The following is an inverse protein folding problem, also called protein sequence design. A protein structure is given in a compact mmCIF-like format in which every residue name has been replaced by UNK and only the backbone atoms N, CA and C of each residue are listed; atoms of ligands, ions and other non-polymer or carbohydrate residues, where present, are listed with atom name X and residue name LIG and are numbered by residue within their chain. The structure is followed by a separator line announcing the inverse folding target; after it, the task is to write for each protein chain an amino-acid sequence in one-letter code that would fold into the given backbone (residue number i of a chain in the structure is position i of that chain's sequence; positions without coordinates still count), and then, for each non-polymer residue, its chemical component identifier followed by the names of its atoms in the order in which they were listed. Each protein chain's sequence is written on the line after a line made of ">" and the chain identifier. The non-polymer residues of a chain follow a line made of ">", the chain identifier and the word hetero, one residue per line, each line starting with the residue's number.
data_IF_865609238302
#
_entry.id   IF_865609238302
#
_cell.length_a   1.000
_cell.length_b   1.000
_cell.length_c   1.000
_cell.angle_alpha   90.00
_cell.angle_beta   90.00
_cell.angle_gamma   90.00
#
_symmetry.space_group_name_H-M   'P 1'
#
loop_
_entity.id
_entity.type
_entity.pdbx_description
1 polymer ?
#
# COMPACT_ATOMS: atom_id res chain seq x y z
N UNK A 1 -13.05 6.59 -19.09
CA UNK A 1 -12.16 5.78 -20.47
C UNK A 1 -10.88 6.05 -19.45
N UNK A 2 -9.74 5.00 -19.73
CA UNK A 2 -8.72 5.14 -19.10
C UNK A 2 -7.83 5.72 -19.92
N UNK A 3 -7.04 6.66 -18.90
CA UNK A 3 -5.89 8.08 -19.16
C UNK A 3 -4.99 8.21 -18.08
N UNK A 4 -4.06 9.00 -18.73
CA UNK A 4 -2.86 8.89 -17.95
C UNK A 4 -2.70 10.80 -17.61
N UNK A 5 -2.74 10.70 -16.27
CA UNK A 5 -2.45 12.17 -15.39
C UNK A 5 -1.01 12.10 -14.91
N UNK A 6 -1.11 13.56 -14.87
CA UNK A 6 0.29 14.22 -14.60
C UNK A 6 -0.05 14.01 -12.84
N UNK A 7 0.96 14.11 -12.14
CA UNK A 7 0.96 13.97 -10.48
C UNK A 7 2.46 14.19 -9.88
N UNK A 8 2.54 15.07 -8.95
CA UNK A 8 4.08 15.35 -8.09
C UNK A 8 4.17 14.75 -6.92
N UNK A 9 5.41 13.72 -6.60
CA UNK A 9 5.81 13.40 -5.38
C UNK A 9 5.76 14.62 -4.39
N UNK A 10 4.67 14.61 -3.52
CA UNK A 10 4.51 14.97 -2.77
C UNK A 10 5.16 14.72 -1.06
N UNK A 11 5.44 13.56 -0.69
CA UNK A 11 5.96 13.01 0.12
C UNK A 11 6.47 11.73 0.02
N UNK A 12 7.52 11.33 0.49
CA UNK A 12 8.95 10.15 0.27
C UNK A 12 8.85 9.87 1.61
N UNK A 13 8.75 8.44 1.84
CA UNK A 13 9.45 7.38 3.01
C UNK A 13 9.84 6.69 3.08
N UNK A 14 11.46 6.85 3.32
CA UNK A 14 12.17 5.71 3.16
C UNK A 14 12.10 4.48 4.62
N UNK A 15 11.77 3.17 4.42
CA UNK A 15 11.20 2.25 5.33
C UNK A 15 12.92 1.62 5.62
N UNK A 16 13.40 1.06 4.77
CA UNK A 16 15.15 0.59 4.80
C UNK A 16 15.89 1.17 3.48
N UNK A 17 16.85 0.90 3.74
CA UNK A 17 17.82 0.89 2.25
C UNK A 17 17.20 0.52 1.17
N UNK A 18 16.38 -0.14 1.00
CA UNK A 18 15.35 -0.65 -0.25
C UNK A 18 13.92 -0.70 -0.37
N UNK A 19 13.45 -0.26 0.76
CA UNK A 19 11.73 0.05 0.76
C UNK A 19 11.31 1.27 1.35
N UNK A 20 10.53 1.94 0.34
CA UNK A 20 10.26 3.40 0.31
C UNK A 20 8.49 3.05 -0.13
N UNK A 21 7.94 4.30 0.76
CA UNK A 21 6.53 5.05 -0.16
C UNK A 21 6.88 6.18 -1.00
N UNK A 22 6.12 6.33 -1.74
CA UNK A 22 5.83 7.40 -2.14
C UNK A 22 4.44 7.98 -2.27
N UNK A 23 4.11 9.53 -1.46
CA UNK A 23 2.70 10.13 -1.66
C UNK A 23 3.11 11.30 -2.85
N UNK A 24 1.78 10.49 -3.59
CA UNK A 24 1.82 12.07 -4.48
C UNK A 24 0.11 12.27 -4.68
N UNK A 25 0.29 13.81 -5.13
CA UNK A 25 -0.68 14.62 -5.12
C UNK A 25 -1.64 14.83 -6.52
N UNK A 26 -2.84 14.19 -6.81
CA UNK A 26 -3.72 14.10 -8.32
C UNK A 26 -5.09 14.62 -7.78
N UNK A 27 -4.91 16.17 -8.07
CA UNK A 27 -6.13 16.44 -7.62
C UNK A 27 -7.93 16.09 -8.96
N UNK A 28 -7.58 15.27 -10.11
CA UNK A 28 -8.36 14.54 -10.68
C UNK A 28 -8.40 13.22 -10.91
N UNK A 29 -8.04 12.65 -10.20
CA UNK A 29 -7.59 11.18 -10.11
C UNK A 29 -9.36 10.79 -8.94
N UNK A 30 -10.21 10.07 -9.89
CA UNK A 30 -11.45 9.81 -9.44
C UNK A 30 -11.44 9.03 -8.44
N UNK A 31 -12.27 9.15 -7.46
CA UNK A 31 -12.62 8.72 -6.19
C UNK A 31 -12.65 6.95 -6.46
N UNK A 32 -12.01 6.38 -5.66
CA UNK A 32 -11.48 4.78 -5.79
C UNK A 32 -11.86 3.83 -4.43
N UNK A 33 -12.00 2.48 -4.66
CA UNK A 33 -12.26 1.69 -3.57
C UNK A 33 -11.23 1.11 -3.32
N UNK A 34 -11.35 1.49 -1.58
CA UNK A 34 -10.31 0.51 -1.28
C UNK A 34 -9.56 -0.57 -1.61
N UNK A 35 -8.18 -0.90 -1.39
CA UNK A 35 -8.02 -2.39 -2.12
C UNK A 35 -7.62 -2.10 -3.39
N UNK A 36 -7.92 -1.44 -4.38
CA UNK A 36 -7.57 -1.02 -6.08
C UNK A 36 -6.39 -0.99 -5.89
N UNK A 37 -5.65 -1.13 -7.23
CA UNK A 37 -4.74 -0.47 -7.56
C UNK A 37 -4.37 0.59 -9.25
N UNK A 38 -3.66 0.94 -9.34
CA UNK A 38 -3.32 1.83 -10.62
C UNK A 38 -1.67 1.51 -11.07
N UNK A 39 -2.15 2.19 -12.25
CA UNK A 39 -0.50 2.10 -13.29
C UNK A 39 -0.18 3.25 -12.80
N UNK A 40 1.75 3.80 -12.17
CA UNK A 40 2.33 4.43 -11.94
C UNK A 40 3.93 4.53 -13.15
N UNK A 41 3.71 5.38 -13.44
CA UNK A 41 4.89 4.99 -14.56
C UNK A 41 5.76 7.02 -14.89
N UNK A 42 6.55 6.50 -15.40
CA UNK A 42 7.38 7.43 -15.59
C UNK A 42 7.70 7.63 -17.05
N UNK A 43 7.51 8.93 -17.55
CA UNK A 43 7.74 9.24 -19.29
C UNK A 43 9.21 9.80 -19.35
N UNK A 44 9.83 8.47 -20.54
CA UNK A 44 11.11 8.62 -21.24
C UNK A 44 10.89 8.16 -22.44
N UNK A 45 11.76 9.28 -23.54
CA UNK A 45 11.70 8.82 -24.58
C UNK A 45 9.97 8.69 -25.35
N UNK A 46 9.50 10.00 -25.28
CA UNK A 46 8.28 10.49 -25.33
C UNK A 46 7.12 8.41 -25.03
N UNK A 47 7.53 7.82 -24.36
CA UNK A 47 6.81 6.55 -23.84
C UNK A 47 7.09 6.45 -22.51
N UNK A 48 6.00 5.80 -21.83
CA UNK A 48 5.51 5.79 -20.11
C UNK A 48 6.05 4.32 -20.14
N UNK A 49 7.14 4.37 -19.12
CA UNK A 49 7.40 2.95 -18.55
C UNK A 49 6.52 2.92 -17.40
N UNK A 50 5.44 2.03 -17.19
CA UNK A 50 4.61 1.35 -16.08
C UNK A 50 4.56 0.36 -15.79
N UNK A 51 4.39 0.46 -14.29
CA UNK A 51 4.00 -0.82 -13.53
C UNK A 51 2.44 -0.71 -12.63
N UNK A 52 2.10 -1.67 -12.50
CA UNK A 52 0.51 -1.45 -11.52
C UNK A 52 1.48 -2.08 -9.83
N UNK A 53 0.55 -0.68 -9.15
CA UNK A 53 0.83 -0.61 -7.86
C UNK A 53 -0.35 -0.42 -7.25
N UNK A 54 -0.66 -1.48 -6.12
CA UNK A 54 -1.61 -1.05 -5.25
C UNK A 54 -1.50 0.27 -4.61
N UNK A 55 -2.79 0.80 -4.53
CA UNK A 55 -2.73 2.21 -3.55
C UNK A 55 -2.37 1.64 -1.93
N UNK A 56 -2.25 2.01 -1.65
CA UNK A 56 -1.61 2.27 0.39
C UNK A 56 -2.77 3.06 0.90
N UNK A 57 -2.96 4.68 0.42
CA UNK A 57 -3.79 5.17 0.89
C UNK A 57 -5.71 4.93 0.72
N UNK A 58 -6.13 5.44 1.93
CA UNK A 58 -7.17 5.42 1.72
C UNK A 58 -8.41 6.04 0.68
N UNK A 59 -9.55 5.80 0.40
CA UNK A 59 -10.41 6.37 -0.57
C UNK A 59 -10.64 7.90 -0.80
N UNK A 60 -10.52 7.86 1.30
CA UNK A 60 -11.31 9.74 1.53
C UNK A 60 -9.81 10.27 1.79
N UNK A 61 -8.68 10.16 1.61
CA UNK A 61 -7.31 10.87 1.28
C UNK A 61 -6.80 11.83 0.46
N UNK A 62 -6.37 12.95 0.40
CA UNK A 62 -6.40 13.69 -0.63
C UNK A 62 -5.62 13.53 -1.32
N UNK A 63 -4.32 12.61 -1.20
CA UNK A 63 -2.78 11.99 -1.56
C UNK A 63 -3.02 10.86 -1.94
N UNK A 64 -2.55 9.85 -2.96
CA UNK A 64 -2.55 8.67 -3.42
C UNK A 64 -1.11 8.21 -3.14
N UNK A 65 -0.76 6.90 -2.41
CA UNK A 65 0.19 6.31 -2.14
C UNK A 65 0.55 5.12 -2.17
N UNK A 66 1.79 4.44 -2.35
CA UNK A 66 2.48 3.55 -3.25
C UNK A 66 3.57 3.07 -2.02
N UNK A 67 3.77 1.74 -2.05
CA UNK A 67 4.83 1.16 -1.36
C UNK A 67 5.71 0.34 -2.96
N UNK A 68 7.20 0.62 -2.23
CA UNK A 68 7.55 -0.40 -3.55
C UNK A 68 8.66 -0.82 -2.83
N UNK A 69 9.38 -1.40 -3.27
CA UNK A 69 11.13 -2.32 -3.55
C UNK A 69 12.10 -1.53 -4.93
N UNK A 70 12.83 -1.63 -5.13
CA UNK A 70 13.83 -1.58 -6.20
C UNK A 70 14.06 -2.60 -6.81
N UNK A 71 13.63 -3.12 -8.24
CA UNK A 71 14.32 -4.14 -8.43
C UNK A 71 15.48 -4.01 -9.36
N UNK A 72 16.81 -4.81 -9.31
CA UNK A 72 17.90 -4.59 -9.56
C UNK A 72 18.02 -4.36 -11.13
N UNK A 73 17.30 -4.95 -11.64
CA UNK A 73 17.16 -5.37 -13.48
C UNK A 73 15.74 -4.70 -13.64
N UNK A 74 15.05 -3.82 -12.78
CA UNK A 74 13.53 -3.33 -13.51
C UNK A 74 13.47 -2.29 -14.09
N UNK A 75 12.62 -1.97 -14.90
CA UNK A 75 12.53 -0.79 -15.75
C UNK A 75 11.81 0.74 -15.64
N UNK A 76 11.41 0.25 -14.17
CA UNK A 76 10.45 0.95 -13.36
C UNK A 76 10.72 1.49 -11.62
N UNK A 77 10.87 0.55 -11.45
CA UNK A 77 11.28 0.65 -9.93
C UNK A 77 12.83 0.82 -9.55
N UNK A 78 13.86 0.93 -10.17
CA UNK A 78 14.67 1.54 -9.26
C UNK A 78 14.61 3.21 -9.95
N UNK A 79 13.66 3.57 -10.93
CA UNK A 79 13.72 5.05 -11.07
C UNK A 79 12.75 6.15 -10.27
N UNK A 80 11.61 4.95 -9.64
CA UNK A 80 10.48 5.69 -8.62
C UNK A 80 11.56 5.88 -7.25
N UNK A 81 12.41 5.03 -7.14
CA UNK A 81 12.89 5.10 -6.03
C UNK A 81 14.47 5.90 -6.26
N UNK A 82 14.79 6.53 -7.00
CA UNK A 82 14.95 7.79 -7.27
C UNK A 82 14.35 9.15 -7.15
N UNK A 83 13.02 9.24 -7.03
CA UNK A 83 12.21 10.49 -7.36
C UNK A 83 12.24 11.05 -6.23
N UNK A 84 12.11 12.43 -6.11
CA UNK A 84 12.20 13.36 -4.33
C UNK A 84 10.80 14.20 -4.44
N UNK A 85 10.88 14.41 -3.52
CA UNK A 85 9.62 15.55 -3.28
C UNK A 85 9.87 16.81 -4.48
N UNK A 86 8.78 17.45 -5.56
CA UNK A 86 8.63 18.37 -6.26
C UNK A 86 9.25 16.99 -7.42
N UNK A 87 9.40 15.72 -7.91
CA UNK A 87 9.74 15.32 -8.91
C UNK A 87 8.41 14.98 -9.34
N UNK A 88 7.73 14.61 -11.31
CA UNK A 88 7.15 14.37 -11.60
C UNK A 88 6.73 13.24 -12.01
N UNK A 89 5.43 12.37 -12.16
CA UNK A 89 5.44 11.14 -12.61
C UNK A 89 4.08 11.24 -13.25
N UNK A 90 3.65 9.69 -13.78
CA UNK A 90 2.33 9.50 -14.70
C UNK A 90 1.39 8.47 -13.65
N UNK A 91 0.42 8.62 -13.34
CA UNK A 91 -0.64 7.89 -13.13
C UNK A 91 -2.13 7.65 -14.00
N UNK A 92 -2.04 6.48 -13.75
CA UNK A 92 -3.48 6.14 -14.79
C UNK A 92 -4.79 5.64 -14.28
N UNK A 93 -5.62 6.72 -14.85
CA UNK A 93 -6.84 6.89 -14.14
C UNK A 93 -7.77 6.08 -14.87
N UNK A 94 -9.26 5.61 -14.23
CA UNK A 94 -9.49 5.60 -12.51
C UNK A 94 -8.38 4.52 -12.16
N UNK A 95 -8.13 4.10 -10.67
CA UNK A 95 -7.80 3.03 -10.57
C UNK A 95 -9.03 1.49 -10.62
N UNK A 96 -8.20 0.51 -10.45
CA UNK A 96 -8.56 -0.62 -10.90
C UNK A 96 -8.48 -1.91 -9.73
N UNK A 97 -8.96 -2.99 -9.94
CA UNK A 97 -8.96 -4.14 -9.10
C UNK A 97 -10.04 -4.94 -8.45
N UNK A 98 -10.41 -5.97 -8.27
CA UNK A 98 -10.98 -6.75 -7.52
C UNK A 98 -10.91 -7.04 -5.74
N UNK A 99 -10.09 -6.35 -5.43
CA UNK A 99 -9.26 -6.95 -4.18
C UNK A 99 -10.04 -6.33 -2.91
N UNK A 100 -11.46 -5.71 -3.57
CA UNK A 100 -12.42 -4.62 -2.29
C UNK A 100 -13.34 -5.65 -1.44
N UNK A 101 -13.97 -4.69 -0.24
CA UNK A 101 -14.77 -5.59 0.64
C UNK A 101 -15.51 -5.98 -0.38
N UNK A 102 -16.28 -5.58 -1.22
CA UNK A 102 -17.71 -5.64 -1.55
C UNK A 102 -17.25 -7.23 -2.14
N UNK A 103 -16.45 -7.56 -2.62
CA UNK A 103 -16.12 -8.94 -3.38
C UNK A 103 -16.08 -9.67 -2.17
N UNK A 104 -15.55 -9.70 -0.80
CA UNK A 104 -15.65 -10.77 0.05
C UNK A 104 -16.75 -11.17 0.66
N UNK A 105 -16.70 -12.16 0.87
CA UNK A 105 -18.20 -12.77 1.48
C UNK A 105 -18.52 -12.38 3.24
N UNK A 106 -19.31 -12.34 3.03
CA UNK A 106 -20.22 -11.83 4.27
C UNK A 106 -19.60 -13.00 5.49
N UNK A 107 -18.69 -12.07 6.58
CA UNK A 107 -18.29 -13.19 7.52
C UNK A 107 -18.22 -12.68 8.96
N UNK A 108 -17.74 -13.42 9.94
CA UNK A 108 -17.49 -12.96 11.43
C UNK A 108 -16.42 -12.13 11.53
N UNK A 109 -15.43 -12.99 10.44
CA UNK A 109 -14.04 -12.79 10.95
C UNK A 109 -12.91 -12.20 9.56
N UNK A 110 -12.38 -11.63 9.73
CA UNK A 110 -11.61 -11.12 8.17
C UNK A 110 -10.29 -11.41 8.27
N UNK A 111 -9.81 -12.24 7.35
CA UNK A 111 -8.19 -12.13 7.74
C UNK A 111 -7.72 -12.10 6.06
N UNK A 112 -6.89 -11.03 6.45
CA UNK A 112 -5.70 -9.54 5.70
C UNK A 112 -4.15 -10.41 5.66
N UNK A 113 -3.95 -11.41 4.62
CA UNK A 113 -2.67 -11.91 4.51
C UNK A 113 -1.68 -11.67 3.58
N UNK A 114 -0.48 -10.95 4.25
CA UNK A 114 0.04 -9.80 3.27
C UNK A 114 1.91 -10.71 3.45
N UNK A 115 2.63 -10.39 2.52
CA UNK A 115 4.22 -10.38 2.47
C UNK A 115 4.48 -9.12 1.75
N UNK A 116 5.83 -8.60 2.33
CA UNK A 116 6.47 -7.08 1.85
C UNK A 116 5.37 -6.11 1.33
N UNK A 117 5.55 -5.35 -0.01
CA UNK A 117 5.06 -4.63 -0.39
C UNK A 117 3.24 -4.54 -0.56
N UNK A 118 2.88 -6.05 -0.48
CA UNK A 118 1.84 -6.97 -0.30
C UNK A 118 0.55 -6.10 0.54
N UNK A 119 0.92 -5.89 1.61
CA UNK A 119 0.38 -5.11 2.55
C UNK A 119 -0.41 -3.68 2.17
N UNK A 120 -0.12 -3.39 0.90
CA UNK A 120 -0.55 -1.88 0.30
C UNK A 120 -2.15 -2.17 0.08
N UNK A 121 -2.83 -2.68 -0.18
CA UNK A 121 -4.45 -2.78 -0.55
C UNK A 121 -4.99 -3.30 0.96
N UNK A 122 -4.57 -4.06 2.02
CA UNK A 122 -4.82 -3.80 3.35
C UNK A 122 -5.01 -3.03 4.10
N UNK A 123 -3.86 -2.14 4.43
CA UNK A 123 -3.81 -0.99 4.78
C UNK A 123 -4.88 0.15 4.18
N UNK A 124 -5.30 -0.05 2.57
CA UNK A 124 -5.99 1.23 2.09
C UNK A 124 -7.74 0.25 2.64
N UNK A 125 -7.44 -0.63 2.62
CA UNK A 125 -8.75 -1.65 3.44
C UNK A 125 -9.22 -1.12 5.05
N UNK A 126 -8.52 -1.06 5.55
CA UNK A 126 -8.14 -0.49 7.24
C UNK A 126 -8.36 0.71 7.44
N UNK A 127 -8.29 1.70 6.39
CA UNK A 127 -8.44 3.06 6.37
C UNK A 127 -9.42 3.52 6.23
N UNK A 128 -10.44 2.52 5.76
CA UNK A 128 -11.76 2.98 5.58
C UNK A 128 -12.94 2.48 6.98
N UNK A 129 -14.24 3.07 7.05
CA UNK A 129 -14.62 3.04 8.42
C UNK A 129 -15.00 1.26 8.21
N UNK A 130 -15.86 1.63 6.82
CA UNK A 130 -16.91 -0.03 6.29
C UNK A 130 -16.16 -1.12 6.65
N UNK A 131 -15.19 -1.79 6.96
CA UNK A 131 -13.87 -2.53 7.85
C UNK A 131 -14.43 -2.56 9.05
N UNK A 132 -14.55 -1.60 9.91
CA UNK A 132 -14.29 -1.89 11.07
C UNK A 132 -16.16 -1.82 11.45
N UNK A 133 -16.94 -1.85 10.78
CA UNK A 133 -18.48 -1.74 10.66
C UNK A 133 -18.83 -3.16 10.34
N UNK A 134 -18.20 -3.75 9.24
CA UNK A 134 -18.54 -5.09 8.92
C UNK A 134 -18.31 -6.31 9.58
N UNK A 135 -16.68 -6.12 9.91
CA UNK A 135 -16.80 -7.31 10.85
C UNK A 135 -16.39 -7.34 12.25
N UNK A 136 -16.62 -8.68 13.07
CA UNK A 136 -16.44 -8.20 14.62
C UNK A 136 -14.56 -8.85 14.61
N UNK A 137 -13.94 -9.49 13.80
CA UNK A 137 -12.79 -9.54 14.11
C UNK A 137 -11.89 -9.57 12.96
N UNK A 138 -10.94 -8.70 12.86
CA UNK A 138 -10.07 -8.21 12.16
C UNK A 138 -8.56 -8.97 12.18
N UNK A 139 -8.01 -9.76 11.47
CA UNK A 139 -6.27 -10.23 11.36
C UNK A 139 -5.72 -9.97 10.50
N UNK A 140 -4.70 -8.95 10.78
CA UNK A 140 -3.33 -8.91 9.87
C UNK A 140 -2.29 -9.48 9.74
N UNK A 141 -2.30 -10.45 9.23
CA UNK A 141 -1.02 -11.37 9.02
C UNK A 141 0.02 -10.68 7.83
N UNK A 142 1.10 -10.26 8.46
CA UNK A 142 2.07 -9.21 7.92
C UNK A 142 3.64 -9.98 8.05
N UNK A 143 4.00 -10.66 7.18
CA UNK A 143 5.06 -11.57 6.81
C UNK A 143 5.86 -10.48 6.19
N UNK A 144 7.39 -10.51 6.75
CA UNK A 144 8.69 -10.19 6.15
C UNK A 144 10.11 -10.77 5.79
N UNK A 145 11.01 -10.56 5.96
CA UNK A 145 12.12 -11.57 5.42
C UNK A 145 12.81 -10.91 7.08
N UNK A 146 12.43 -9.87 7.82
CA UNK A 146 13.37 -8.98 8.21
C UNK A 146 12.52 -8.11 9.11
N UNK A 147 12.75 -8.15 10.50
CA UNK A 147 11.57 -6.68 11.12
C UNK A 147 11.27 -5.07 10.40
N UNK A 148 12.60 -4.75 10.20
CA UNK A 148 13.12 -3.29 9.25
C UNK A 148 11.98 -3.42 7.87
N UNK A 149 12.14 -4.76 7.54
CA UNK A 149 10.74 -4.62 6.18
C UNK A 149 9.14 -4.31 6.32
N UNK A 150 8.71 -4.71 8.16
CA UNK A 150 7.53 -4.11 8.32
C UNK A 150 7.56 -2.71 8.26
N UNK A 151 7.15 -2.75 7.39
CA UNK A 151 6.54 -1.10 7.02
C UNK A 151 5.15 -0.33 8.02
N UNK A 152 5.05 0.61 8.40
CA UNK A 152 3.41 1.16 8.81
C UNK A 152 3.59 0.94 10.03
N UNK A 153 4.46 0.39 10.89
CA UNK A 153 4.30 -0.28 11.69
C UNK A 153 3.24 0.67 12.88
N UNK A 154 4.20 1.67 13.12
CA UNK A 154 3.45 3.14 13.91
C UNK A 154 2.10 3.00 13.42
N UNK A 155 1.64 2.69 12.02
CA UNK A 155 0.28 3.18 11.59
C UNK A 155 -0.88 2.00 11.72
N UNK A 156 -0.32 0.46 11.91
CA UNK A 156 -0.82 -0.18 12.36
C UNK A 156 -1.19 -0.52 14.06
N UNK A 157 -0.20 -0.23 14.59
CA UNK A 157 -0.20 0.30 16.14
C UNK A 157 -1.15 0.95 16.84
N UNK A 158 -1.31 1.93 15.91
CA UNK A 158 -2.71 2.90 16.04
C UNK A 158 -3.96 2.41 16.16
N UNK A 159 -3.93 1.79 15.19
CA UNK A 159 -5.66 0.67 14.39
C UNK A 159 -5.36 -0.53 15.86
N UNK A 160 -4.27 -0.80 16.03
CA UNK A 160 -4.79 -1.93 17.49
C UNK A 160 -4.96 -1.24 18.87
N UNK A 161 -4.48 0.05 18.46
CA UNK A 161 -4.93 0.90 20.19
C UNK A 161 -6.27 0.88 20.01
N UNK A 162 -6.93 1.61 18.96
CA UNK A 162 -8.05 2.29 18.75
C UNK A 162 -9.72 0.76 18.64
N UNK A 163 -8.88 -0.21 18.46
CA UNK A 163 -9.61 -1.46 18.17
C UNK A 163 -9.08 -2.73 19.21
N UNK A 164 -8.35 -2.53 20.21
CA UNK A 164 -8.24 -3.49 21.18
C UNK A 164 -8.44 -4.91 20.85
N UNK A 165 -10.31 -4.98 20.93
CA UNK A 165 -10.84 -5.90 20.80
C UNK A 165 -11.55 -6.73 19.53
N UNK A 166 -11.02 -5.96 18.45
CA UNK A 166 -11.30 -6.23 17.11
C UNK A 166 -10.34 -6.45 15.92
N UNK A 167 -9.06 -5.80 16.40
CA UNK A 167 -7.92 -5.68 15.43
C UNK A 167 -6.95 -6.24 16.21
N UNK A 168 -6.25 -7.35 15.27
CA UNK A 168 -5.27 -8.38 15.76
C UNK A 168 -3.94 -8.29 14.75
N UNK A 169 -2.89 -7.59 15.00
CA UNK A 169 -1.57 -7.75 13.90
C UNK A 169 -0.83 -9.27 14.46
N UNK A 170 -0.30 -9.68 13.31
CA UNK A 170 0.70 -11.17 13.49
C UNK A 170 1.89 -10.66 12.58
N UNK A 171 3.05 -10.06 13.08
CA UNK A 171 4.00 -9.83 12.19
C UNK A 171 4.57 -11.09 12.40
N UNK A 172 5.23 -11.89 10.86
CA UNK A 172 5.76 -12.81 10.49
C UNK A 172 6.97 -12.46 9.89
N UNK A 173 8.08 -13.05 10.78
CA UNK A 173 9.69 -12.73 10.11
C UNK A 173 10.71 -13.80 9.54
N UNK A 174 11.00 -14.40 8.60
CA UNK A 174 11.71 -15.38 8.32
C UNK A 174 12.86 -15.40 8.50
N UNK A 175 13.40 -14.23 8.18
CA UNK A 175 14.94 -14.40 8.32
C UNK A 175 15.75 -14.14 9.74
N UNK A 176 14.88 -13.79 10.73
CA UNK A 176 15.43 -13.06 12.86
C UNK A 176 14.45 -13.75 13.20
N UNK A 177 14.71 -14.03 14.26
CA UNK A 177 14.17 -14.05 15.72
C UNK A 177 13.66 -12.69 16.52
N UNK A 178 12.38 -12.77 16.87
CA UNK A 178 12.36 -11.17 17.16
C UNK A 178 11.12 -11.47 18.35
N UNK A 179 11.12 -11.10 19.83
CA UNK A 179 10.08 -11.75 20.79
C UNK A 179 8.32 -11.25 20.60
N UNK A 180 8.36 -9.99 19.42
CA UNK A 180 7.15 -10.26 18.93
C UNK A 180 6.83 -10.21 17.82
N UNK A 181 7.59 -11.04 17.33
CA UNK A 181 6.92 -11.29 15.94
C UNK A 181 6.86 -13.15 15.69
N UNK A 182 6.00 -14.06 15.28
CA UNK A 182 6.35 -15.25 14.16
C UNK A 182 7.05 -15.42 13.95
N UNK A 183 8.00 -16.56 13.93
CA UNK A 183 8.98 -16.62 13.63
C UNK A 183 8.23 -18.06 11.78
N UNK A 184 8.74 -18.04 10.45
CA UNK A 184 8.13 -18.39 9.35
C UNK A 184 9.11 -19.01 8.55
#
# INVERSE_FOLDING_TARGET
>A
MAQWLDTTVVNRTDWNDHLFSLRFSCAEFPQFKAGQFTKVGIEQDNKIISRPYSLVSGPSEHELEIIAVPVEDGSLSPKLHKLQIGDSLKIMSPATGFLILDEVPKSRDLWLMATGTGVGPFLSILATEQVWQSYENIILVYGARYDDDLAYKKLIATWSKQYPDKFHFVPIVSREEKADSLHG
#
